data_IF_924119058246
#
_entry.id   IF_924119058246
#
_cell.length_a   1.000
_cell.length_b   1.000
_cell.length_c   1.000
_cell.angle_alpha   90.00
_cell.angle_beta   90.00
_cell.angle_gamma   90.00
#
_symmetry.space_group_name_H-M   'P 1'
#
loop_
_entity.id
_entity.type
_entity.pdbx_description
1 polymer ?
#
# COMPACT_ATOMS: atom_id res chain seq x y z
N UNK A 1 57.39 27.85 -20.09
CA UNK A 1 56.85 27.17 -21.24
C UNK A 1 55.12 27.63 -21.17
N UNK A 2 54.42 28.38 -21.74
CA UNK A 2 55.06 29.29 -22.70
C UNK A 2 53.70 30.40 -23.01
N UNK A 3 53.91 31.48 -23.24
CA UNK A 3 52.72 32.78 -23.37
C UNK A 3 50.80 32.59 -23.41
N UNK A 4 50.26 33.41 -22.99
CA UNK A 4 49.95 35.11 -22.95
C UNK A 4 49.39 34.65 -24.11
N UNK A 5 48.54 36.05 -24.14
CA UNK A 5 47.68 37.01 -25.37
C UNK A 5 46.46 37.55 -24.57
N UNK A 6 45.95 38.81 -23.83
CA UNK A 6 45.58 39.94 -24.29
C UNK A 6 43.96 40.10 -25.19
N UNK A 7 43.93 40.69 -24.55
CA UNK A 7 42.88 41.72 -25.07
C UNK A 7 41.76 43.02 -23.78
N UNK A 8 42.12 43.94 -23.73
CA UNK A 8 41.49 45.06 -23.48
C UNK A 8 40.38 45.90 -23.92
N UNK A 9 39.39 45.89 -22.95
CA UNK A 9 38.76 47.17 -22.67
C UNK A 9 38.11 47.55 -23.90
N UNK A 10 36.40 47.71 -22.99
CA UNK A 10 35.46 48.69 -24.28
C UNK A 10 35.02 49.24 -22.98
N UNK A 11 35.14 50.54 -22.24
CA UNK A 11 34.17 51.84 -21.43
C UNK A 11 33.06 52.22 -21.89
N UNK A 12 32.14 52.66 -21.14
CA UNK A 12 31.11 53.19 -20.98
C UNK A 12 30.04 53.20 -20.18
N UNK A 13 29.25 54.00 -19.09
CA UNK A 13 29.68 54.96 -18.75
C UNK A 13 28.26 54.79 -17.72
N UNK A 14 27.90 55.67 -16.37
CA UNK A 14 27.40 55.07 -15.57
C UNK A 14 26.31 56.72 -15.18
N UNK A 15 25.19 56.39 -15.10
CA UNK A 15 24.38 56.95 -14.20
C UNK A 15 23.66 56.73 -12.93
N UNK A 16 23.47 57.56 -11.73
CA UNK A 16 23.47 56.99 -10.15
C UNK A 16 21.76 56.64 -10.20
N UNK A 17 21.54 56.35 -8.25
CA UNK A 17 20.87 55.68 -7.80
C UNK A 17 19.04 55.93 -7.68
N UNK A 18 18.06 55.21 -8.02
CA UNK A 18 16.52 55.64 -7.57
C UNK A 18 15.76 54.14 -7.04
N UNK A 19 15.59 54.29 -6.16
CA UNK A 19 14.84 54.00 -5.53
C UNK A 19 13.58 53.75 -5.96
N UNK A 20 12.53 52.23 -6.00
CA UNK A 20 11.14 51.81 -6.42
C UNK A 20 10.14 52.35 -5.76
N UNK A 21 8.89 53.22 -6.04
CA UNK A 21 7.83 53.55 -4.76
C UNK A 21 6.51 52.19 -5.40
N UNK A 22 6.50 51.82 -3.53
CA UNK A 22 5.56 50.83 -3.26
C UNK A 22 4.98 50.43 -4.57
N UNK A 23 4.51 49.32 -4.73
CA UNK A 23 3.10 48.87 -5.34
C UNK A 23 2.30 47.64 -4.40
N UNK A 24 1.60 48.46 -3.74
CA UNK A 24 0.16 47.31 -3.05
C UNK A 24 0.06 46.05 -3.62
N UNK A 25 0.58 44.92 -3.14
CA UNK A 25 0.58 43.62 -3.58
C UNK A 25 -0.02 42.98 -2.49
N UNK A 26 -1.48 42.63 -2.80
CA UNK A 26 -2.45 41.39 -2.67
C UNK A 26 -1.35 40.50 -1.67
N UNK A 27 -2.01 40.17 -0.70
CA UNK A 27 -1.48 39.18 -0.23
C UNK A 27 -1.49 37.04 -1.19
N UNK A 28 -0.39 36.47 -1.25
CA UNK A 28 -0.52 35.35 -2.54
C UNK A 28 -1.33 34.37 -1.68
N UNK A 29 -2.36 33.72 -2.96
CA UNK A 29 -3.62 32.72 -2.60
C UNK A 29 -3.08 31.92 -1.81
N UNK A 30 -3.22 31.27 -0.58
CA UNK A 30 -3.12 29.92 0.37
C UNK A 30 -2.40 29.15 -0.75
N UNK A 31 -1.52 28.10 0.04
CA UNK A 31 -0.91 26.67 -0.67
C UNK A 31 -1.82 25.97 -0.60
N UNK A 32 -2.84 24.96 -1.32
CA UNK A 32 -4.29 24.37 -1.92
C UNK A 32 -3.61 23.30 -0.10
N UNK A 33 -4.30 23.26 0.83
CA UNK A 33 -4.57 22.40 2.11
C UNK A 33 -4.13 21.21 1.61
N UNK A 34 -2.79 20.67 1.94
CA UNK A 34 -2.60 19.07 2.24
C UNK A 34 -3.26 18.44 2.80
N UNK A 35 -3.85 17.56 2.01
CA UNK A 35 -5.42 16.54 2.29
C UNK A 35 -4.07 16.00 3.20
N UNK A 36 -3.87 15.94 4.59
CA UNK A 36 -3.17 14.79 5.35
C UNK A 36 -3.60 13.44 5.15
N UNK A 37 -2.60 12.37 4.78
CA UNK A 37 -3.26 11.33 4.81
C UNK A 37 -2.90 10.00 6.05
N UNK A 38 -3.29 9.52 6.96
CA UNK A 38 -2.86 8.83 7.85
C UNK A 38 -2.91 7.58 7.48
N UNK A 39 -2.13 6.71 7.78
CA UNK A 39 -1.98 5.28 7.85
C UNK A 39 -2.30 4.42 8.74
N UNK A 40 -3.07 3.71 9.11
CA UNK A 40 -2.95 2.67 10.11
C UNK A 40 -2.83 1.24 9.97
N UNK A 41 -1.88 0.44 11.00
CA UNK A 41 -2.01 -0.82 10.66
C UNK A 41 -3.40 -1.07 11.58
N UNK A 42 -3.89 -2.54 11.05
CA UNK A 42 -4.98 -2.97 11.94
C UNK A 42 -4.60 -4.33 12.07
N UNK A 43 -5.69 -5.23 12.49
CA UNK A 43 -5.83 -6.46 12.93
C UNK A 43 -6.63 -7.15 12.36
N UNK A 44 -7.91 -6.53 11.52
CA UNK A 44 -9.29 -7.18 10.95
C UNK A 44 -9.67 -6.22 10.32
N UNK A 45 -10.33 -6.60 8.91
CA UNK A 45 -11.40 -5.72 8.38
C UNK A 45 -12.21 -6.07 7.67
N UNK A 46 -13.09 -5.35 7.36
CA UNK A 46 -14.24 -5.75 6.34
C UNK A 46 -13.86 -6.03 4.76
N UNK A 47 -14.09 -7.65 4.78
CA UNK A 47 -13.94 -7.29 2.75
C UNK A 47 -15.55 -7.10 2.09
N UNK A 48 -15.10 -6.29 0.84
CA UNK A 48 -16.65 -5.87 0.26
C UNK A 48 -17.83 -7.02 -0.18
N UNK A 49 -17.33 -8.37 0.59
CA UNK A 49 -18.83 -9.54 0.58
C UNK A 49 -19.44 -9.15 1.92
N UNK A 50 -18.97 -8.60 2.79
CA UNK A 50 -19.63 -8.47 4.15
C UNK A 50 -18.78 -9.08 5.08
N UNK A 51 -17.98 -10.05 4.66
CA UNK A 51 -17.09 -11.05 5.51
C UNK A 51 -15.59 -10.02 6.29
N UNK A 52 -15.33 -10.47 7.59
CA UNK A 52 -14.39 -10.68 8.27
C UNK A 52 -13.60 -11.24 7.74
N UNK A 53 -12.03 -10.60 7.50
CA UNK A 53 -10.52 -10.87 7.38
C UNK A 53 -9.87 -10.37 8.58
N UNK A 54 -9.07 -11.33 9.28
CA UNK A 54 -8.07 -11.38 10.32
C UNK A 54 -6.32 -11.59 9.66
N UNK A 55 -5.32 -10.65 10.31
CA UNK A 55 -4.50 -11.34 10.34
C UNK A 55 -4.07 -12.54 10.83
N UNK A 56 -3.54 -13.33 9.66
CA UNK A 56 -3.02 -14.86 10.12
C UNK A 56 -4.03 -15.24 9.35
N UNK A 57 -5.43 -15.25 8.87
CA UNK A 57 -5.59 -16.04 8.17
C UNK A 57 -5.66 -16.07 6.91
N UNK A 58 -6.38 -17.93 5.95
CA UNK A 58 -5.52 -18.21 5.09
C UNK A 58 -7.01 -17.27 4.01
N UNK A 59 -6.20 -16.40 2.90
CA UNK A 59 -7.51 -16.10 1.96
C UNK A 59 -6.75 -16.85 0.50
N UNK A 60 -7.98 -16.40 -0.04
CA UNK A 60 -7.59 -16.73 -1.95
C UNK A 60 -7.58 -15.22 -2.42
N UNK A 61 -6.45 -14.96 -2.75
CA UNK A 61 -6.00 -13.94 -3.37
C UNK A 61 -5.26 -14.18 -4.54
N UNK A 62 -6.02 -12.46 -5.65
CA UNK A 62 -5.94 -12.77 -7.14
C UNK A 62 -5.53 -11.52 -7.33
N UNK A 63 -4.07 -11.78 -8.33
CA UNK A 63 -3.16 -10.85 -8.95
C UNK A 63 -3.86 -10.97 -10.79
N UNK A 64 -3.43 -10.02 -11.14
CA UNK A 64 -3.39 -10.06 -12.93
C UNK A 64 -2.65 -11.12 -13.18
N UNK A 65 -3.16 -12.08 -14.44
CA UNK A 65 -2.27 -13.12 -15.26
C UNK A 65 -2.06 -14.02 -14.18
N UNK A 66 -2.12 -14.41 -12.96
CA UNK A 66 -2.34 -15.60 -12.27
C UNK A 66 -3.89 -15.87 -11.93
N UNK A 67 -3.98 -17.09 -11.65
CA UNK A 67 -5.24 -17.74 -10.85
C UNK A 67 -5.45 -17.14 -9.38
N UNK A 68 -6.42 -17.33 -8.87
CA UNK A 68 -6.80 -17.76 -7.55
C UNK A 68 -5.83 -18.42 -6.59
N UNK A 69 -5.21 -18.14 -6.08
CA UNK A 69 -3.89 -18.77 -4.92
C UNK A 69 -3.92 -18.85 -3.66
N UNK A 70 -4.08 -19.08 -3.24
CA UNK A 70 -4.10 -19.24 -1.34
C UNK A 70 -2.48 -18.74 -0.90
N UNK A 71 -3.36 -17.63 -0.11
CA UNK A 71 -2.50 -16.22 0.63
C UNK A 71 -2.54 -16.71 2.33
N UNK A 72 -1.69 -16.21 3.41
CA UNK A 72 -1.40 -15.80 4.20
C UNK A 72 -1.53 -14.24 4.56
N UNK A 73 -2.68 -14.39 5.33
CA UNK A 73 -2.31 -12.54 5.67
C UNK A 73 -1.56 -11.90 6.89
N UNK A 74 -0.29 -11.51 6.42
CA UNK A 74 0.55 -11.21 7.44
C UNK A 74 0.33 -9.51 8.24
N UNK A 75 -0.85 -8.78 7.46
CA UNK A 75 -0.87 -7.31 8.08
C UNK A 75 -1.79 -6.52 6.97
N UNK A 76 -2.97 -5.78 7.86
CA UNK A 76 -4.14 -5.11 7.36
C UNK A 76 -3.63 -3.70 7.20
N UNK A 77 -3.41 -2.65 6.39
CA UNK A 77 -3.03 -1.28 6.28
C UNK A 77 -4.41 -0.48 5.87
N UNK A 78 -4.95 0.41 6.95
CA UNK A 78 -6.11 1.44 5.99
C UNK A 78 -5.56 2.59 6.52
N UNK A 79 -5.23 3.55 5.13
CA UNK A 79 -5.11 4.72 5.07
C UNK A 79 -6.77 5.91 4.83
N UNK A 80 -6.59 6.91 5.78
CA UNK A 80 -8.06 7.53 5.73
C UNK A 80 -7.37 9.52 5.34
N UNK A 81 -8.12 9.82 5.21
CA UNK A 81 -8.02 11.33 4.83
C UNK A 81 -8.16 11.83 6.37
N UNK A 82 -7.66 13.02 6.30
CA UNK A 82 -7.53 13.69 7.59
C UNK A 82 -8.16 14.85 8.28
N UNK A 83 -8.30 15.07 6.85
CA UNK A 83 -10.08 15.86 7.42
C UNK A 83 -11.33 15.11 7.56
N UNK A 84 -11.57 14.19 6.63
CA UNK A 84 -12.55 13.31 6.73
C UNK A 84 -12.85 12.39 7.50
N UNK A 85 -11.93 11.99 7.81
CA UNK A 85 -11.48 10.32 8.16
C UNK A 85 -12.25 9.35 7.38
N UNK A 86 -12.02 9.21 6.51
CA UNK A 86 -12.60 8.25 4.99
C UNK A 86 -11.67 7.81 4.53
N UNK A 87 -11.93 6.54 4.31
CA UNK A 87 -10.84 5.76 4.40
C UNK A 87 -10.72 5.46 2.96
N UNK A 88 -9.20 6.08 1.96
CA UNK A 88 -8.76 6.16 0.73
C UNK A 88 -8.10 4.95 0.26
N UNK A 89 -7.90 3.88 1.25
CA UNK A 89 -6.96 2.60 0.64
C UNK A 89 -6.85 1.72 1.76
N UNK A 90 -7.63 0.42 1.24
CA UNK A 90 -7.70 -0.73 2.01
C UNK A 90 -6.99 -1.75 1.73
N UNK A 91 -5.71 -2.25 2.40
CA UNK A 91 -4.73 -3.33 1.39
C UNK A 91 -4.45 -4.38 2.47
N UNK A 92 -4.18 -5.59 2.50
CA UNK A 92 -3.57 -6.15 2.77
C UNK A 92 -2.44 -6.89 2.59
N UNK A 93 -1.35 -7.24 3.38
CA UNK A 93 -0.32 -7.96 3.14
C UNK A 93 0.14 -9.03 3.03
N UNK A 94 -0.05 -9.80 2.07
CA UNK A 94 -0.02 -11.04 1.91
C UNK A 94 0.94 -12.00 1.83
N UNK A 95 1.42 -13.04 2.06
CA UNK A 95 2.38 -14.33 2.07
C UNK A 95 1.78 -15.62 1.03
N UNK A 96 2.22 -15.79 -0.29
CA UNK A 96 1.62 -16.50 -0.70
C UNK A 96 2.24 -18.19 -0.91
N UNK A 97 0.70 -18.98 -0.50
CA UNK A 97 1.64 -20.52 -0.11
C UNK A 97 2.25 -20.81 -1.22
N UNK A 98 3.31 -21.74 -0.93
CA UNK A 98 4.35 -22.31 -2.22
C UNK A 98 4.99 -21.58 -3.16
N UNK A 99 4.94 -20.21 -2.62
CA UNK A 99 5.87 -18.80 -3.20
C UNK A 99 6.81 -18.12 -1.42
N UNK A 100 8.26 -17.99 -1.75
CA UNK A 100 8.55 -16.78 -0.99
C UNK A 100 8.17 -15.58 -0.97
N UNK A 101 7.17 -15.17 -2.04
CA UNK A 101 6.45 -14.09 -2.77
C UNK A 101 5.53 -13.02 -1.61
N UNK A 102 5.73 -11.81 -0.98
CA UNK A 102 5.02 -11.13 -0.34
C UNK A 102 4.20 -10.13 -1.75
N UNK A 103 2.78 -9.78 -1.30
CA UNK A 103 2.55 -8.89 -1.75
C UNK A 103 1.28 -8.13 -1.34
N UNK A 104 1.50 -6.49 -1.54
CA UNK A 104 0.13 -5.91 -1.17
C UNK A 104 -0.93 -5.85 -2.06
N UNK A 105 -2.40 -5.74 -1.40
CA UNK A 105 -3.53 -6.12 -2.09
C UNK A 105 -4.25 -5.65 -1.77
N UNK A 106 -5.35 -5.00 -2.81
CA UNK A 106 -6.99 -4.20 -2.17
C UNK A 106 -7.69 -4.94 -1.65
N UNK A 107 -8.34 -4.99 -0.47
CA UNK A 107 -9.24 -5.98 0.00
C UNK A 107 -10.43 -6.89 -0.82
N UNK A 108 -10.28 -6.27 -1.97
CA UNK A 108 -11.63 -6.73 -3.23
C UNK A 108 -11.00 -7.95 -3.56
N UNK A 109 -9.66 -7.90 -4.01
CA UNK A 109 -8.70 -8.78 -4.64
C UNK A 109 -8.78 -10.33 -3.74
N UNK A 110 -8.86 -9.93 -2.58
CA UNK A 110 -9.33 -11.70 -1.27
C UNK A 110 -10.46 -11.98 -1.19
N UNK A 111 -10.19 -13.26 -0.93
CA UNK A 111 -11.81 -13.92 -0.61
C UNK A 111 -11.64 -15.12 0.64
N UNK A 112 -12.54 -15.22 1.43
CA UNK A 112 -12.38 -16.41 2.35
C UNK A 112 -11.80 -17.78 2.29
N UNK A 113 -10.54 -18.17 2.41
CA UNK A 113 -10.64 -19.77 2.17
C UNK A 113 -10.96 -21.00 2.05
N UNK A 114 -11.56 -21.42 3.35
CA UNK A 114 -12.49 -22.20 3.16
C UNK A 114 -14.33 -21.85 2.93
N UNK A 115 -14.35 -20.84 2.64
CA UNK A 115 -15.68 -20.35 2.96
C UNK A 115 -15.68 -20.49 1.30
N UNK A 116 -15.05 -19.81 0.67
CA UNK A 116 -15.46 -19.88 -1.02
C UNK A 116 -14.15 -21.33 -1.82
N UNK A 117 -13.52 -22.28 -0.80
CA UNK A 117 -12.73 -23.17 -0.95
C UNK A 117 -13.41 -24.07 -2.47
N UNK A 118 -14.90 -24.51 -2.98
CA UNK A 118 -15.15 -25.01 -4.00
C UNK A 118 -15.72 -24.39 -5.07
N UNK A 119 -15.69 -22.94 -4.81
CA UNK A 119 -15.72 -22.04 -6.38
C UNK A 119 -14.42 -22.00 -6.43
N UNK A 120 -12.96 -21.75 -5.80
CA UNK A 120 -11.82 -21.02 -6.21
C UNK A 120 -10.60 -22.39 -6.10
N UNK A 121 -11.08 -23.65 -6.05
CA UNK A 121 -10.22 -24.80 -5.97
C UNK A 121 -10.38 -25.37 -7.31
N UNK A 122 -9.32 -25.29 -8.34
CA UNK A 122 -9.47 -25.78 -9.79
C UNK A 122 -8.59 -26.92 -9.52
N UNK A 123 -9.67 -28.34 -9.49
CA UNK A 123 -9.05 -29.49 -9.28
C UNK A 123 -8.31 -30.34 -10.16
N UNK A 124 -8.58 -29.48 -11.78
CA UNK A 124 -7.40 -29.80 -12.72
C UNK A 124 -5.51 -29.48 -12.30
N UNK A 125 -5.71 -28.77 -11.35
CA UNK A 125 -4.43 -28.10 -11.53
C UNK A 125 -3.71 -28.80 -10.73
N UNK A 126 -2.44 -29.55 -11.11
CA UNK A 126 -1.77 -30.34 -10.41
C UNK A 126 -0.41 -29.23 -9.67
N UNK A 127 0.98 -30.31 -8.98
CA UNK A 127 2.24 -29.71 -8.89
C UNK A 127 2.21 -28.69 -7.76
N UNK A 128 3.07 -27.84 -7.85
CA UNK A 128 3.34 -26.66 -6.53
C UNK A 128 1.88 -25.66 -6.29
N UNK A 129 0.39 -26.01 -7.05
CA UNK A 129 -0.71 -25.62 -6.42
C UNK A 129 -1.17 -26.55 -5.72
N UNK A 130 -1.19 -27.50 -6.10
CA UNK A 130 -1.78 -28.28 -5.10
C UNK A 130 -1.08 -28.39 -4.10
N UNK A 131 0.12 -28.57 -3.19
CA UNK A 131 1.36 -28.39 -2.60
C UNK A 131 0.90 -26.95 -1.36
N UNK A 132 0.75 -25.72 -2.45
CA UNK A 132 0.10 -24.86 -2.11
C UNK A 132 -0.81 -24.68 -1.25
N UNK A 133 -2.11 -25.40 -1.71
CA UNK A 133 -3.36 -25.59 -1.36
C UNK A 133 -3.49 -26.99 0.16
N UNK A 134 -2.97 -27.32 -0.11
CA UNK A 134 -2.45 -28.35 0.90
C UNK A 134 -1.63 -27.77 2.30
N UNK A 135 -0.80 -26.96 1.67
CA UNK A 135 -0.13 -26.29 3.01
C UNK A 135 -0.98 -25.18 3.61
N UNK A 136 -1.87 -24.47 2.78
CA UNK A 136 -3.26 -23.19 3.16
C UNK A 136 -4.27 -24.32 4.10
N UNK A 137 -4.68 -25.15 3.69
CA UNK A 137 -5.76 -25.89 4.66
C UNK A 137 -5.11 -26.80 5.73
N UNK A 138 -3.78 -26.73 6.12
CA UNK A 138 -3.35 -27.43 7.17
C UNK A 138 -3.16 -26.25 7.84
N UNK A 139 -2.62 -25.08 7.39
CA UNK A 139 -2.68 -23.98 8.22
C UNK A 139 -3.60 -23.19 8.70
N UNK A 140 -5.19 -23.37 7.42
CA UNK A 140 -6.73 -23.06 7.86
C UNK A 140 -7.10 -23.52 9.45
N UNK A 141 -6.60 -25.20 9.34
CA UNK A 141 -6.98 -25.66 10.15
C UNK A 141 -6.49 -25.39 11.94
N UNK A 142 -4.86 -25.23 11.76
CA UNK A 142 -4.11 -24.61 13.14
C UNK A 142 -4.89 -23.26 13.47
N UNK A 143 -5.60 -22.44 12.47
CA UNK A 143 -5.99 -21.38 12.93
C UNK A 143 -7.23 -21.35 13.69
N UNK A 144 -7.28 -21.48 15.21
CA UNK A 144 -8.14 -21.08 16.11
C UNK A 144 -8.68 -20.40 16.76
N UNK A 145 -9.70 -19.78 16.68
CA UNK A 145 -10.43 -19.01 17.57
C UNK A 145 -9.21 -18.36 18.38
N UNK A 146 -8.71 -18.94 19.55
CA UNK A 146 -7.51 -18.53 20.55
C UNK A 146 -6.11 -18.12 19.17
N UNK A 147 -5.52 -19.11 18.53
CA UNK A 147 -4.85 -18.16 18.07
C UNK A 147 -4.91 -17.00 17.26
N UNK A 148 -6.09 -16.43 16.48
CA UNK A 148 -6.44 -15.53 15.96
C UNK A 148 -6.17 -14.65 17.12
N UNK A 149 -7.06 -15.07 18.28
CA UNK A 149 -7.57 -13.80 19.42
C UNK A 149 -5.71 -12.95 19.34
N UNK A 150 -4.89 -14.00 19.64
CA UNK A 150 -3.61 -13.62 20.01
C UNK A 150 -3.01 -12.86 18.83
N UNK A 151 -3.36 -13.14 17.98
CA UNK A 151 -2.71 -12.43 16.43
C UNK A 151 -3.22 -10.76 16.19
N UNK A 152 -4.35 -10.59 16.78
CA UNK A 152 -5.16 -9.71 17.07
C UNK A 152 -5.11 -8.93 17.95
N UNK A 153 -4.06 -9.38 19.51
CA UNK A 153 -4.43 -8.63 20.64
C UNK A 153 -2.86 -7.46 20.70
N UNK A 154 -2.44 -6.80 19.79
CA UNK A 154 -1.75 -5.69 19.69
C UNK A 154 -2.31 -4.20 18.57
N UNK A 155 -3.18 -4.27 18.43
CA UNK A 155 -3.81 -3.08 18.48
C UNK A 155 -3.53 -1.86 19.53
N UNK A 156 -2.89 -1.25 19.23
CA UNK A 156 -2.37 0.11 20.03
C UNK A 156 -2.50 1.22 19.39
#
# INVERSE_FOLDING_TARGET
SSHSECSSTETFDLPPPGDPPSSSSAPPPAPPSSFSVFSKSVSKCLLPDGRTVCVGDIVWAKIYGFPWWPARVLGITVARRGDTGLAVRQEARVSWFGSPTTSFLPLAQLSPFLETFQSRFDKKRKGPYRRAIAEAASAAKQLTPEVRALLTQFET
#
